data_IF_599452162729
#
_entry.id   IF_599452162729
#
_cell.length_a   1.000
_cell.length_b   1.000
_cell.length_c   1.000
_cell.angle_alpha   90.00
_cell.angle_beta   90.00
_cell.angle_gamma   90.00
#
_symmetry.space_group_name_H-M   'P 1'
#
loop_
_entity.id
_entity.type
_entity.pdbx_description
1 polymer ?
#
# COMPACT_ATOMS: atom_id res chain seq x y z
N UNK A 1 11.89 15.96 4.22
CA UNK A 1 11.86 14.86 3.60
C UNK A 1 12.39 14.86 1.88
N UNK A 2 11.83 16.48 1.88
CA UNK A 2 12.03 16.55 0.12
C UNK A 2 13.15 17.10 -0.13
N UNK A 3 13.86 17.97 0.52
CA UNK A 3 15.61 18.43 0.28
C UNK A 3 16.35 17.31 -0.47
N UNK A 4 16.03 15.80 -0.13
CA UNK A 4 16.58 14.53 -0.21
C UNK A 4 16.66 14.18 -1.48
N UNK A 5 15.28 14.59 -1.68
CA UNK A 5 14.95 13.97 -3.71
C UNK A 5 15.38 15.04 -4.70
N UNK A 6 15.77 16.38 -4.15
CA UNK A 6 16.48 17.24 -5.28
C UNK A 6 17.89 17.08 -5.56
N UNK A 7 18.32 16.76 -4.38
CA UNK A 7 19.87 17.45 -4.87
C UNK A 7 21.07 15.87 -4.68
N UNK A 8 20.79 14.98 -4.68
CA UNK A 8 21.79 13.81 -5.60
C UNK A 8 20.90 12.49 -6.03
N UNK A 9 21.43 12.08 -7.14
CA UNK A 9 21.19 10.91 -7.75
C UNK A 9 21.85 9.67 -6.99
N UNK A 10 22.24 9.45 -5.90
CA UNK A 10 23.06 8.78 -4.96
C UNK A 10 21.31 8.39 -4.20
N UNK A 11 20.43 8.72 -3.26
CA UNK A 11 19.85 8.26 -2.15
C UNK A 11 18.49 7.27 -3.20
N UNK A 12 18.50 7.17 -4.61
CA UNK A 12 17.92 6.52 -5.37
C UNK A 12 18.38 5.12 -6.11
N UNK A 13 19.60 5.12 -5.91
CA UNK A 13 20.41 4.24 -6.28
C UNK A 13 20.44 2.63 -5.30
N UNK A 14 19.90 2.89 -4.09
CA UNK A 14 19.42 1.88 -3.48
C UNK A 14 18.87 0.67 -3.60
N UNK A 15 17.59 0.97 -4.77
CA UNK A 15 16.68 -0.32 -5.48
C UNK A 15 17.85 -0.30 -6.66
N UNK A 16 17.61 -1.28 -7.02
CA UNK A 16 18.56 -1.04 -8.50
C UNK A 16 17.46 -1.13 -9.87
N UNK A 17 16.29 -1.04 -9.25
CA UNK A 17 15.18 -1.23 -9.78
C UNK A 17 14.61 0.10 -9.80
N UNK A 18 14.45 1.15 -9.10
CA UNK A 18 13.65 2.22 -8.94
C UNK A 18 14.47 3.38 -9.64
N UNK A 19 14.55 3.38 -10.97
CA UNK A 19 14.53 4.55 -12.24
C UNK A 19 13.94 6.05 -11.70
N UNK A 20 14.84 7.34 -11.64
CA UNK A 20 13.97 8.28 -11.50
C UNK A 20 14.44 8.97 -13.10
N UNK A 21 13.48 9.69 -13.80
CA UNK A 21 13.65 10.49 -14.79
C UNK A 21 13.30 12.12 -14.58
N UNK A 22 13.61 12.96 -15.50
CA UNK A 22 12.67 14.08 -15.60
C UNK A 22 11.54 14.02 -15.42
N UNK A 23 10.40 14.75 -14.96
CA UNK A 23 9.26 14.30 -14.44
C UNK A 23 8.68 13.46 -13.26
N UNK A 24 9.24 12.75 -12.69
CA UNK A 24 9.16 11.71 -11.75
C UNK A 24 8.99 12.18 -10.68
N UNK A 25 9.28 13.47 -10.15
CA UNK A 25 9.11 14.48 -8.99
C UNK A 25 7.97 14.56 -8.70
N UNK A 26 7.23 15.66 -10.20
CA UNK A 26 5.87 15.55 -10.13
C UNK A 26 4.47 14.83 -10.43
N UNK A 27 5.35 14.03 -11.19
CA UNK A 27 4.09 12.61 -11.10
C UNK A 27 3.85 12.02 -9.88
N UNK A 28 5.17 11.90 -8.67
CA UNK A 28 4.66 11.68 -7.61
C UNK A 28 4.15 12.06 -6.85
N UNK A 29 4.27 13.45 -6.87
CA UNK A 29 3.97 14.29 -5.73
C UNK A 29 2.00 14.43 -6.22
N UNK A 30 1.80 14.45 -7.61
CA UNK A 30 0.38 14.29 -8.20
C UNK A 30 -0.16 13.03 -7.66
N UNK A 31 0.32 11.99 -7.79
CA UNK A 31 -0.50 10.73 -7.09
C UNK A 31 -0.25 10.72 -5.95
N UNK A 32 0.12 11.35 -5.10
CA UNK A 32 -0.18 11.58 -3.80
C UNK A 32 -1.37 12.83 -3.54
N UNK A 33 -1.23 13.65 -4.06
CA UNK A 33 -2.14 14.21 -4.38
C UNK A 33 -3.58 13.86 -4.72
N UNK A 34 -3.61 13.38 -5.75
CA UNK A 34 -5.13 12.42 -6.44
C UNK A 34 -5.49 11.56 -5.02
N UNK A 35 -4.75 11.11 -3.96
CA UNK A 35 -5.71 10.17 -2.94
C UNK A 35 -5.66 11.02 -2.34
N UNK A 36 -5.08 12.30 -1.53
CA UNK A 36 -5.92 13.20 -0.96
C UNK A 36 -6.82 13.75 -1.36
N UNK A 37 -7.04 14.20 -2.50
CA UNK A 37 -8.66 14.76 -3.15
C UNK A 37 -9.01 13.97 -3.36
N UNK A 38 -9.11 12.25 -3.52
CA UNK A 38 -10.22 11.04 -3.61
C UNK A 38 -10.77 11.15 -1.98
N UNK A 39 -9.58 11.05 -0.56
CA UNK A 39 -10.09 10.97 0.35
C UNK A 39 -11.22 12.53 0.88
N UNK A 40 -10.76 13.60 0.29
CA UNK A 40 -11.23 14.62 0.56
C UNK A 40 -12.70 14.91 -0.10
N UNK A 41 -12.87 14.18 -1.35
CA UNK A 41 -14.11 14.08 -2.30
C UNK A 41 -15.17 13.21 -1.35
N UNK A 42 -14.28 11.97 -0.85
CA UNK A 42 -15.63 11.08 -0.01
C UNK A 42 -16.12 11.55 1.28
N UNK A 43 -14.93 12.25 2.30
CA UNK A 43 -15.43 13.07 3.22
C UNK A 43 -16.57 14.18 3.11
N UNK A 44 -16.35 15.22 2.09
CA UNK A 44 -17.03 16.01 1.65
C UNK A 44 -18.71 15.48 1.13
N UNK A 45 -18.59 14.00 1.08
CA UNK A 45 -19.72 13.23 -0.16
C UNK A 45 -20.29 13.46 -1.04
N UNK A 46 -18.87 13.65 -2.04
CA UNK A 46 -19.03 14.21 -3.35
C UNK A 46 -19.52 13.04 -4.11
N UNK A 47 -18.57 12.05 -3.61
CA UNK A 47 -18.92 10.73 -4.05
C UNK A 47 -18.50 9.65 -2.80
N UNK A 48 -19.15 7.89 -3.34
CA UNK A 48 -18.78 7.37 -2.35
C UNK A 48 -18.27 6.22 -2.12
N UNK A 49 -16.94 6.59 -3.57
CA UNK A 49 -15.72 6.00 -3.23
C UNK A 49 -15.24 6.53 -4.73
N UNK A 50 -13.52 6.03 -5.03
CA UNK A 50 -12.49 6.74 -5.80
C UNK A 50 -11.89 5.81 -6.48
N UNK A 51 -11.24 5.84 -7.59
CA UNK A 51 -10.30 5.01 -8.06
C UNK A 51 -9.26 6.02 -8.23
N UNK A 52 -8.03 5.74 -7.97
CA UNK A 52 -6.84 7.36 -8.69
C UNK A 52 -5.98 5.87 -9.51
N UNK A 53 -6.27 6.57 -10.85
CA UNK A 53 -5.04 5.71 -11.48
C UNK A 53 -4.11 6.20 -11.86
N UNK A 54 -3.28 6.21 -11.14
CA UNK A 54 -2.04 6.80 -11.08
C UNK A 54 -0.31 6.37 -11.24
N UNK A 55 0.40 7.03 -11.57
CA UNK A 55 1.98 6.40 -11.51
C UNK A 55 3.05 7.32 -10.64
N UNK A 56 4.06 7.03 -10.10
CA UNK A 56 4.67 5.63 -10.00
C UNK A 56 3.50 4.90 -8.56
N UNK A 57 3.89 3.99 -8.59
CA UNK A 57 2.75 3.10 -7.33
C UNK A 57 4.03 2.99 -5.83
N UNK A 58 3.19 2.72 -4.99
CA UNK A 58 3.56 3.37 -3.41
C UNK A 58 3.96 2.45 -2.58
N UNK A 59 3.58 1.17 -2.73
CA UNK A 59 3.21 0.03 -2.04
C UNK A 59 4.77 -0.50 -1.38
N UNK A 60 5.73 -0.60 -2.12
CA UNK A 60 6.82 -0.92 -1.80
C UNK A 60 7.93 -0.08 -0.65
N UNK A 61 7.08 1.74 -1.12
CA UNK A 61 8.29 2.71 -0.46
C UNK A 61 8.16 2.73 1.07
N UNK A 62 9.26 2.58 2.06
CA UNK A 62 9.25 2.97 3.26
C UNK A 62 9.29 4.32 3.75
N UNK A 63 9.36 4.43 4.63
CA UNK A 63 9.82 6.00 5.42
C UNK A 63 10.99 6.69 5.12
N UNK A 64 12.00 5.92 4.49
CA UNK A 64 13.15 6.38 3.88
C UNK A 64 14.05 5.51 2.95
N UNK A 65 13.28 4.70 2.62
CA UNK A 65 13.42 4.03 1.19
C UNK A 65 12.88 4.14 -0.22
N UNK A 66 12.90 4.19 -1.09
CA UNK A 66 12.33 3.97 -2.32
C UNK A 66 13.02 2.26 -2.95
N UNK A 67 12.00 1.86 -3.40
CA UNK A 67 12.11 0.10 -3.68
C UNK A 67 10.91 -0.12 -4.42
N UNK A 68 10.94 -0.91 -5.51
CA UNK A 68 9.99 -1.59 -6.42
C UNK A 68 9.12 -0.56 -7.58
N UNK A 69 9.78 0.22 -7.72
CA UNK A 69 9.40 1.39 -8.54
C UNK A 69 8.36 2.42 -7.94
N UNK A 70 8.39 2.18 -6.56
CA UNK A 70 7.97 3.07 -5.86
C UNK A 70 8.91 4.07 -5.09
N UNK A 71 7.97 5.69 -5.17
CA UNK A 71 9.05 6.76 -4.64
C UNK A 71 8.54 6.94 -3.35
N UNK A 72 7.40 7.53 -3.46
CA UNK A 72 6.21 7.84 -2.33
C UNK A 72 5.29 6.54 -1.96
N UNK A 73 4.83 6.01 -0.52
CA UNK A 73 4.06 5.74 -0.29
C UNK A 73 2.31 6.30 0.11
N UNK A 74 1.84 6.62 -1.63
CA UNK A 74 0.98 7.29 -1.55
C UNK A 74 -0.56 6.56 -0.63
N UNK A 75 -0.65 5.49 -0.63
CA UNK A 75 -1.73 4.98 0.33
C UNK A 75 -1.35 4.72 1.84
N UNK A 76 -0.26 4.62 2.24
CA UNK A 76 0.16 5.08 3.73
C UNK A 76 -0.15 6.68 4.23
N UNK A 77 0.89 7.52 3.08
CA UNK A 77 0.64 8.77 2.99
C UNK A 77 -1.69 9.48 3.35
N UNK A 78 -2.26 8.79 2.83
CA UNK A 78 -3.80 8.53 2.23
C UNK A 78 -3.85 8.44 4.15
N UNK A 79 -3.55 7.03 4.54
CA UNK A 79 -4.26 6.81 5.98
C UNK A 79 -3.88 7.54 6.81
N UNK A 80 -2.51 8.14 6.59
CA UNK A 80 -2.10 9.09 7.95
C UNK A 80 -2.58 10.14 7.51
N UNK A 81 -3.56 10.81 6.66
CA UNK A 81 -3.78 12.02 6.35
C UNK A 81 -5.11 11.52 7.17
N UNK A 82 -5.85 10.76 6.93
CA UNK A 82 -7.36 10.50 7.37
C UNK A 82 -7.08 10.34 9.23
N UNK A 83 -5.99 9.93 9.59
CA UNK A 83 -5.68 9.97 11.53
C UNK A 83 -6.06 11.25 11.80
N UNK A 84 -4.29 12.56 10.71
CA UNK A 84 -4.44 13.33 11.22
C UNK A 84 -5.45 14.42 11.05
N UNK A 85 -5.86 14.25 9.85
CA UNK A 85 -6.98 15.47 9.56
C UNK A 85 -8.68 15.46 9.84
N UNK A 86 -8.80 13.81 9.93
CA UNK A 86 -10.43 13.52 10.22
C UNK A 86 -10.27 12.65 11.38
N UNK A 87 -9.29 12.70 12.44
CA UNK A 87 -9.38 12.05 13.46
C UNK A 87 -9.71 10.55 13.25
N UNK A 88 -9.55 9.86 12.57
CA UNK A 88 -10.24 8.76 12.09
C UNK A 88 -9.06 7.53 13.28
N UNK A 89 -9.87 6.25 13.83
CA UNK A 89 -9.45 5.49 14.72
C UNK A 89 -9.08 4.48 14.12
N UNK A 90 -9.90 4.06 13.21
CA UNK A 90 -9.70 2.31 12.29
C UNK A 90 -9.76 2.44 11.05
N UNK A 91 -8.50 2.50 10.30
CA UNK A 91 -8.13 2.32 8.99
C UNK A 91 -7.69 0.97 8.79
N UNK A 92 -8.36 0.42 7.45
CA UNK A 92 -8.04 -1.06 6.93
C UNK A 92 -7.01 -0.31 5.55
N UNK A 93 -5.86 -0.85 5.21
CA UNK A 93 -5.34 -1.07 4.37
C UNK A 93 -5.39 -2.33 3.41
N UNK A 94 -6.07 -2.65 2.39
CA UNK A 94 -6.17 -3.82 1.32
C UNK A 94 -5.04 -3.99 0.36
N UNK A 95 -3.82 -4.58 0.43
CA UNK A 95 -3.25 -5.02 -0.68
C UNK A 95 -3.56 -6.11 -1.09
N UNK A 96 -3.60 -6.50 -2.92
CA UNK A 96 -4.00 -6.90 -3.49
C UNK A 96 -2.77 -7.52 -4.76
N UNK A 97 -1.94 -6.36 -4.71
CA UNK A 97 -0.63 -6.50 -5.82
C UNK A 97 -0.01 -8.30 -5.46
N UNK A 98 0.55 -8.52 -6.30
CA UNK A 98 0.85 -9.73 -6.17
C UNK A 98 2.35 -9.98 -5.41
N UNK A 99 3.01 -8.86 -5.19
CA UNK A 99 4.02 -8.48 -4.85
C UNK A 99 3.44 -7.74 -3.10
N UNK A 100 4.44 -8.25 -2.45
CA UNK A 100 4.02 -7.98 -0.97
C UNK A 100 3.96 -6.39 -0.50
N UNK A 101 3.49 -5.87 -0.26
CA UNK A 101 3.79 -4.34 0.45
C UNK A 101 4.23 -3.90 1.03
N UNK A 102 5.71 -4.34 1.41
CA UNK A 102 6.82 -4.53 2.66
C UNK A 102 6.68 -2.93 3.36
N UNK A 103 6.81 -2.38 2.05
CA UNK A 103 6.64 -0.10 2.51
C UNK A 103 5.55 -0.11 3.47
N UNK A 104 4.12 -0.23 2.63
CA UNK A 104 3.24 -0.08 3.70
C UNK A 104 3.04 -1.06 5.46
N UNK A 105 3.78 -2.08 5.23
CA UNK A 105 3.40 -3.28 6.15
C UNK A 105 4.93 -2.02 7.36
N UNK A 106 6.14 -1.90 6.56
CA UNK A 106 7.12 -1.20 7.64
C UNK A 106 6.37 -0.08 8.26
N UNK A 107 5.74 0.76 7.38
CA UNK A 107 5.43 2.27 7.80
C UNK A 107 4.12 2.15 9.14
N UNK A 108 3.05 0.90 9.00
CA UNK A 108 2.34 0.62 9.96
C UNK A 108 2.67 -0.22 10.67
N UNK A 109 3.88 -0.79 10.74
CA UNK A 109 3.86 -2.38 11.89
C UNK A 109 4.16 -1.73 13.19
N UNK A 110 3.88 -0.72 13.57
CA UNK A 110 3.80 0.05 15.21
C UNK A 110 2.67 0.63 15.29
N UNK A 111 1.55 0.71 14.58
CA UNK A 111 0.71 1.63 14.35
C UNK A 111 -0.95 0.66 14.74
N UNK A 112 -1.34 0.81 16.10
CA UNK A 112 -2.73 -0.16 16.16
C UNK A 112 -3.66 0.56 15.62
N UNK A 113 -3.89 2.15 15.38
CA UNK A 113 -5.07 2.68 14.21
C UNK A 113 -5.23 2.09 12.95
N UNK A 114 -4.34 1.22 12.52
CA UNK A 114 -4.39 0.70 10.85
C UNK A 114 -4.22 -0.32 10.76
N UNK A 115 -4.82 -1.10 10.28
CA UNK A 115 -4.62 -3.00 9.53
C UNK A 115 -4.04 -2.77 8.04
N UNK A 116 -2.98 -3.38 8.15
CA UNK A 116 -2.79 -3.62 6.64
C UNK A 116 -2.87 -4.92 6.70
N UNK A 117 -3.88 -5.37 5.40
CA UNK A 117 -3.60 -6.55 4.99
C UNK A 117 -3.16 -6.90 3.67
N UNK A 118 -2.38 -8.12 3.15
CA UNK A 118 -1.45 -8.20 1.78
C UNK A 118 -2.07 -9.55 1.54
N UNK A 119 -2.11 -9.61 0.36
CA UNK A 119 -2.39 -11.37 -0.51
C UNK A 119 -1.71 -10.90 -1.45
N UNK A 120 -0.24 -11.91 -1.29
CA UNK A 120 0.74 -11.95 -2.52
C UNK A 120 0.94 -13.51 -3.00
N UNK A 121 1.87 -13.46 -3.73
CA UNK A 121 2.71 -14.83 -3.95
C UNK A 121 4.04 -15.05 -3.09
N UNK A 122 3.96 -16.04 -2.98
CA UNK A 122 5.23 -16.29 -1.65
C UNK A 122 5.68 -17.23 -1.93
N UNK A 123 7.18 -17.89 -2.04
CA UNK A 123 8.04 -16.73 -1.96
C UNK A 123 8.38 -15.64 -3.08
N UNK A 124 8.30 -14.69 -3.05
CA UNK A 124 8.29 -13.81 -3.91
C UNK A 124 8.48 -12.32 -3.86
N UNK A 125 8.96 -11.38 -4.93
CA UNK A 125 9.35 -10.16 -4.65
C UNK A 125 8.59 -9.98 -3.23
N UNK A 126 8.95 -8.64 -2.43
CA UNK A 126 10.83 -8.74 -2.06
C UNK A 126 11.26 -9.41 -1.38
N UNK A 127 10.24 -11.02 -0.59
CA UNK A 127 11.33 -12.12 -0.07
C UNK A 127 10.49 -11.41 1.48
N UNK A 128 9.72 -10.55 1.74
CA UNK A 128 8.90 -10.52 3.01
C UNK A 128 7.61 -11.26 3.19
N UNK A 129 6.98 -10.82 3.80
CA UNK A 129 5.07 -10.98 3.79
C UNK A 129 4.65 -12.41 4.46
N UNK A 130 5.24 -13.12 5.41
CA UNK A 130 4.95 -14.34 6.24
C UNK A 130 4.27 -14.11 6.80
N UNK A 131 3.29 -15.08 7.09
CA UNK A 131 2.14 -14.97 7.72
C UNK A 131 2.48 -14.90 9.72
N UNK A 132 4.12 -15.10 9.81
CA UNK A 132 4.44 -14.67 11.30
C UNK A 132 4.47 -13.03 11.39
N UNK A 133 4.87 -12.27 10.64
CA UNK A 133 4.64 -10.74 10.56
C UNK A 133 3.96 -10.20 11.20
N UNK A 134 3.64 -10.28 12.19
CA UNK A 134 1.86 -9.41 12.65
C UNK A 134 1.70 -8.05 12.57
N UNK A 135 3.12 -7.53 13.22
CA UNK A 135 2.95 -6.51 13.94
C UNK A 135 2.69 -6.32 15.10
N UNK A 136 3.15 -5.07 15.76
CA UNK A 136 3.31 -4.99 16.95
C UNK A 136 2.12 -5.14 18.05
N UNK A 137 0.95 -5.35 16.89
CA UNK A 137 -0.76 -4.81 17.91
C UNK A 137 -1.59 -6.25 16.94
N UNK A 138 -0.48 -6.88 16.04
CA UNK A 138 -1.54 -7.52 15.36
C UNK A 138 -2.25 -7.38 14.46
N UNK A 139 -1.59 -5.94 14.33
CA UNK A 139 -2.53 -5.24 12.99
C UNK A 139 -2.08 -5.24 11.63
N UNK A 140 -1.08 -6.18 11.23
CA UNK A 140 -0.44 -6.64 10.11
C UNK A 140 -1.12 -8.37 9.94
N UNK A 141 -1.86 -8.22 8.81
CA UNK A 141 -2.17 -10.07 7.84
C UNK A 141 -1.54 -10.07 6.83
N UNK A 142 -0.37 -10.86 7.02
CA UNK A 142 -0.05 -11.53 5.69
C UNK A 142 -0.92 -12.90 5.09
N UNK A 143 -1.43 -12.39 3.74
CA UNK A 143 -1.74 -14.22 3.52
C UNK A 143 -0.66 -14.59 2.15
N UNK A 144 0.18 -15.05 2.76
CA UNK A 144 1.07 -15.74 1.30
C UNK A 144 0.21 -16.37 -0.03
N UNK A 145 0.78 -16.66 -0.55
CA UNK A 145 0.08 -17.33 -2.36
C UNK A 145 0.92 -18.16 -2.62
N UNK A 146 0.43 -20.04 -3.12
CA UNK A 146 1.41 -20.32 -4.09
C UNK A 146 1.08 -19.76 -5.14
N UNK A 147 2.67 -20.00 -6.32
CA UNK A 147 2.48 -19.41 -7.69
C UNK A 147 1.05 -19.92 -8.14
N UNK A 148 0.55 -19.55 -8.75
CA UNK A 148 -0.91 -20.31 -9.82
C UNK A 148 -1.78 -20.36 -8.91
N UNK A 149 -2.13 -19.93 -7.93
CA UNK A 149 -3.27 -20.12 -7.45
C UNK A 149 -4.25 -19.96 -8.35
N UNK A 150 -5.26 -20.43 -8.24
CA UNK A 150 -6.55 -20.25 -9.37
C UNK A 150 -7.29 -19.16 -8.55
N UNK A 151 -8.50 -18.14 -9.52
CA UNK A 151 -9.13 -17.50 -9.28
C UNK A 151 -10.47 -18.31 -7.83
N UNK A 152 -10.59 -18.93 -8.23
CA UNK A 152 -11.50 -19.99 -7.17
C UNK A 152 -11.08 -20.50 -5.60
N UNK A 153 -9.59 -20.72 -5.76
CA UNK A 153 -8.58 -20.74 -4.62
C UNK A 153 -8.43 -19.39 -3.82
N UNK A 154 -8.17 -18.43 -5.28
CA UNK A 154 -8.57 -17.06 -4.33
C UNK A 154 -9.15 -16.05 -3.72
N UNK A 155 -10.29 -16.20 -4.46
CA UNK A 155 -11.64 -15.86 -3.70
C UNK A 155 -12.36 -16.33 -2.43
N UNK A 156 -11.95 -18.08 -2.31
CA UNK A 156 -11.79 -18.40 -0.80
C UNK A 156 -10.98 -17.90 0.31
N UNK A 157 -9.83 -17.38 -0.48
CA UNK A 157 -9.04 -16.91 0.75
C UNK A 157 -9.27 -15.40 0.80
N UNK A 158 -9.81 -14.47 -0.39
CA UNK A 158 -10.34 -13.24 0.17
C UNK A 158 -11.43 -13.39 1.11
N UNK A 159 -12.41 -14.58 1.47
CA UNK A 159 -12.82 -14.43 2.85
C UNK A 159 -12.11 -14.32 4.00
N UNK A 160 -10.99 -14.66 3.94
CA UNK A 160 -10.27 -14.27 5.18
C UNK A 160 -10.28 -13.17 5.33
N UNK A 161 -9.84 -12.30 4.44
CA UNK A 161 -9.77 -10.53 4.08
C UNK A 161 -10.99 -10.23 4.83
N UNK A 162 -12.43 -10.65 4.61
CA UNK A 162 -13.60 -10.57 4.91
C UNK A 162 -13.39 -10.02 6.39
N UNK A 163 -13.14 -11.42 6.69
CA UNK A 163 -13.79 -12.10 7.88
C UNK A 163 -12.85 -11.30 8.98
N UNK A 164 -11.72 -10.89 8.78
CA UNK A 164 -10.61 -9.60 9.66
C UNK A 164 -10.99 -8.54 9.26
N UNK A 165 -11.79 -8.33 8.21
CA UNK A 165 -11.88 -6.70 8.30
C UNK A 165 -13.43 -6.08 9.44
N UNK A 166 -14.20 -7.72 9.16
CA UNK A 166 -15.59 -7.49 10.39
C UNK A 166 -15.19 -7.18 11.49
N UNK A 167 -13.88 -7.98 11.98
CA UNK A 167 -13.22 -8.19 13.37
C UNK A 167 -12.81 -6.76 13.77
N UNK A 168 -12.24 -6.17 12.67
CA UNK A 168 -11.53 -5.11 13.17
C UNK A 168 -12.33 -3.70 12.93
N UNK A 169 -13.34 -4.23 12.13
CA UNK A 169 -13.84 -2.88 11.77
C UNK A 169 -14.22 -1.60 11.06
N UNK A 170 -12.64 -1.23 10.26
CA UNK A 170 -12.27 0.17 9.96
C UNK A 170 -13.23 1.42 9.65
N UNK A 171 -13.72 2.48 9.93
CA UNK A 171 -14.02 3.61 9.35
C UNK A 171 -13.92 4.22 7.75
N UNK A 172 -12.74 3.32 7.60
CA UNK A 172 -12.14 3.95 6.30
C UNK A 172 -11.65 2.68 5.28
N UNK A 173 -11.31 2.61 4.85
CA UNK A 173 -10.91 1.89 3.66
C UNK A 173 -10.49 2.11 2.78
N UNK A 174 -8.58 1.87 2.69
CA UNK A 174 -7.81 2.21 1.31
C UNK A 174 -7.62 0.92 0.84
N UNK A 175 -7.17 0.87 -0.47
CA UNK A 175 -6.81 -0.44 -1.15
C UNK A 175 -5.48 0.01 -2.35
N UNK A 176 -4.20 -0.62 -2.16
CA UNK A 176 -3.16 -1.30 -3.43
C UNK A 176 -3.34 -1.86 -4.00
N UNK A 177 -4.31 -1.52 -4.95
CA UNK A 177 -4.74 -2.63 -6.37
C UNK A 177 -3.88 -2.25 -7.45
N UNK A 178 -3.05 -3.20 -7.55
CA UNK A 178 -1.92 -4.25 -8.35
C UNK A 178 -2.54 -5.35 -9.09
N UNK A 179 -2.76 -5.02 -10.21
CA UNK A 179 -3.07 -6.26 -11.31
C UNK A 179 -2.21 -6.97 -11.88
N UNK A 180 -1.26 -6.87 -11.37
CA UNK A 180 -0.04 -7.96 -11.71
C UNK A 180 -0.16 -9.43 -11.72
N UNK A 181 -1.03 -10.14 -10.45
CA UNK A 181 -1.34 -10.83 -10.79
C UNK A 181 -2.59 -11.54 -11.74
N UNK A 182 -2.52 -10.79 -13.01
CA UNK A 182 -3.38 -11.42 -13.76
C UNK A 182 -2.93 -12.38 -14.87
N UNK A 183 -3.56 -13.38 -15.12
CA UNK A 183 -2.95 -14.69 -15.98
C UNK A 183 -2.46 -13.65 -16.89
N UNK A 184 -2.16 -12.71 -18.01
CA UNK A 184 -1.59 -12.35 -18.65
C UNK A 184 -0.69 -11.24 -18.72
N UNK A 185 -0.34 -10.88 -17.42
CA UNK A 185 0.97 -10.45 -17.17
C UNK A 185 2.42 -10.58 -16.79
#
# INVERSE_FOLDING_TARGET
ICEGLVGSEMCIRDSGDTVISPGSKDATFDAVGSIIAAIDGVEKKEFKNAFCGVRPPGHHSSQNKAAGFCILNSVSIGANYLLKKYEYKKIAIIDFDVHHGNGTQDIFYENENVLFISTHQYPYYPGTGSEQERGKFNNIFNIPLPAGISSEEYLNVFDRVLKKLEEFRPEFILISAGFDAHEDD
#
